data_IF_568515997327
#
_entry.id   IF_568515997327
#
_cell.length_a   1.000
_cell.length_b   1.000
_cell.length_c   1.000
_cell.angle_alpha   90.00
_cell.angle_beta   90.00
_cell.angle_gamma   90.00
#
_symmetry.space_group_name_H-M   'P 1'
#
loop_
_entity.id
_entity.type
_entity.pdbx_description
1 polymer ?
#
# COMPACT_ATOMS: atom_id res chain seq x y z
N UNK A 1 -40.38 26.68 -30.96
CA UNK A 1 -39.43 26.89 -30.46
C UNK A 1 -38.36 27.54 -31.60
N UNK A 2 -38.12 28.97 -31.89
CA UNK A 2 -37.39 29.02 -32.93
C UNK A 2 -35.87 29.45 -32.44
N UNK A 3 -34.38 28.82 -32.85
CA UNK A 3 -33.77 28.23 -32.69
C UNK A 3 -33.29 29.90 -33.37
N UNK A 4 -32.46 30.91 -33.31
CA UNK A 4 -31.74 32.22 -33.39
C UNK A 4 -30.07 31.75 -33.22
N UNK A 5 -29.47 32.11 -34.53
CA UNK A 5 -28.18 31.50 -34.60
C UNK A 5 -27.29 32.91 -34.12
N UNK A 6 -28.01 34.04 -33.45
CA UNK A 6 -27.14 35.13 -33.25
C UNK A 6 -27.10 35.22 -31.67
N UNK A 7 -28.06 33.78 -30.96
CA UNK A 7 -27.97 33.60 -29.42
C UNK A 7 -27.50 32.25 -29.23
N UNK A 8 -26.07 31.82 -28.52
CA UNK A 8 -25.80 30.91 -28.59
C UNK A 8 -26.31 30.12 -27.72
N UNK A 9 -27.50 31.03 -26.67
CA UNK A 9 -28.50 29.98 -25.86
C UNK A 9 -29.50 29.27 -25.87
N UNK A 10 -30.02 29.69 -27.68
CA UNK A 10 -31.03 29.68 -28.26
C UNK A 10 -31.42 28.27 -28.95
N UNK A 11 -30.24 27.70 -28.67
CA UNK A 11 -29.53 26.24 -29.52
C UNK A 11 -30.56 25.31 -28.05
N UNK A 12 -29.87 23.89 -28.48
CA UNK A 12 -29.85 22.73 -27.95
C UNK A 12 -28.90 22.32 -27.26
N UNK A 13 -28.74 22.61 -25.78
CA UNK A 13 -27.37 22.03 -24.83
C UNK A 13 -27.34 20.47 -24.83
N UNK A 14 -26.40 20.20 -24.60
CA UNK A 14 -26.03 18.57 -24.69
C UNK A 14 -24.80 18.93 -23.15
N UNK A 15 -25.07 18.05 -22.38
CA UNK A 15 -24.18 18.31 -20.95
C UNK A 15 -24.25 16.47 -21.09
N UNK A 16 -22.57 16.19 -20.68
CA UNK A 16 -22.28 14.91 -19.97
C UNK A 16 -22.58 15.29 -18.39
N UNK A 17 -23.21 14.32 -18.07
CA UNK A 17 -23.74 13.93 -16.17
C UNK A 17 -22.41 13.27 -15.85
N UNK A 18 -21.31 12.60 -16.70
CA UNK A 18 -20.56 12.32 -16.07
C UNK A 18 -18.77 12.67 -16.25
N UNK A 19 -17.89 12.60 -15.15
CA UNK A 19 -16.79 13.45 -14.85
C UNK A 19 -15.83 12.45 -15.73
N UNK A 20 -14.61 12.70 -16.29
CA UNK A 20 -13.45 12.51 -16.38
C UNK A 20 -13.00 12.28 -18.01
N UNK A 21 -12.16 12.54 -18.71
CA UNK A 21 -11.42 11.96 -19.85
C UNK A 21 -12.25 10.86 -20.37
N UNK A 22 -12.90 9.99 -19.93
CA UNK A 22 -13.59 8.71 -21.18
C UNK A 22 -14.94 9.30 -21.06
N UNK A 23 -15.12 10.33 -20.31
CA UNK A 23 -16.81 10.74 -20.84
C UNK A 23 -16.92 11.86 -21.48
N UNK A 24 -17.50 12.58 -22.92
CA UNK A 24 -17.77 13.12 -24.33
C UNK A 24 -19.15 13.33 -24.29
N UNK A 25 -19.48 14.28 -25.06
CA UNK A 25 -20.40 14.81 -25.93
C UNK A 25 -20.14 14.77 -26.92
N UNK A 26 -20.82 14.64 -27.95
CA UNK A 26 -20.32 14.32 -29.27
C UNK A 26 -21.83 14.70 -30.34
N UNK A 27 -21.74 15.24 -31.50
CA UNK A 27 -22.99 16.16 -31.75
C UNK A 27 -22.06 15.65 -33.78
N UNK A 28 -22.88 15.12 -34.49
CA UNK A 28 -22.92 15.02 -35.65
C UNK A 28 -24.35 15.06 -36.24
N UNK A 29 -24.61 16.18 -37.47
CA UNK A 29 -26.10 16.35 -38.04
C UNK A 29 -25.90 15.05 -38.86
N UNK A 30 -26.89 14.21 -39.52
CA UNK A 30 -27.18 13.68 -40.44
C UNK A 30 -28.15 14.38 -41.65
N UNK A 31 -28.91 15.23 -42.14
CA UNK A 31 -28.94 15.74 -42.37
C UNK A 31 -29.12 17.74 -42.42
N UNK A 32 -28.37 18.06 -43.36
CA UNK A 32 -28.04 19.59 -43.17
C UNK A 32 -26.72 20.36 -42.51
N UNK A 33 -27.04 21.67 -41.90
CA UNK A 33 -25.51 22.02 -41.29
C UNK A 33 -25.69 22.68 -40.23
N UNK A 34 -25.36 22.41 -38.36
CA UNK A 34 -25.87 22.98 -37.39
C UNK A 34 -24.31 23.11 -37.15
N UNK A 35 -24.38 24.76 -36.15
CA UNK A 35 -23.28 25.28 -35.81
C UNK A 35 -23.12 24.61 -34.40
N UNK A 36 -22.11 23.59 -34.18
CA UNK A 36 -21.87 23.15 -32.75
C UNK A 36 -20.65 23.91 -32.35
N UNK A 37 -21.27 24.68 -30.96
CA UNK A 37 -19.47 25.24 -29.97
C UNK A 37 -19.55 24.76 -29.04
N UNK A 38 -18.71 24.84 -28.13
CA UNK A 38 -18.58 24.59 -26.44
C UNK A 38 -18.75 25.87 -25.94
N UNK A 39 -18.32 25.77 -24.58
CA UNK A 39 -19.29 26.56 -23.72
C UNK A 39 -18.46 27.88 -23.65
N UNK A 40 -17.24 28.05 -24.09
CA UNK A 40 -16.46 29.35 -24.29
C UNK A 40 -16.58 29.88 -25.87
N UNK A 41 -17.54 29.35 -26.92
CA UNK A 41 -18.00 29.63 -28.04
C UNK A 41 -17.11 29.35 -29.14
N UNK A 42 -16.17 28.37 -28.72
CA UNK A 42 -15.69 27.86 -30.11
C UNK A 42 -16.27 26.93 -30.68
N UNK A 43 -16.21 26.50 -31.94
CA UNK A 43 -16.49 25.57 -32.67
C UNK A 43 -15.88 24.28 -32.77
N UNK A 44 -16.69 23.67 -31.88
CA UNK A 44 -16.29 22.13 -31.45
C UNK A 44 -17.78 21.02 -31.52
N UNK A 45 -17.41 19.81 -32.45
CA UNK A 45 -18.29 18.66 -32.39
C UNK A 45 -18.36 17.87 -31.66
N UNK A 46 -17.37 17.81 -30.95
CA UNK A 46 -16.63 17.12 -29.79
C UNK A 46 -16.33 17.25 -28.65
N UNK A 47 -16.76 17.26 -27.23
CA UNK A 47 -16.45 18.09 -26.25
C UNK A 47 -16.20 16.66 -24.93
N UNK A 48 -14.84 16.61 -24.43
CA UNK A 48 -14.75 15.63 -23.85
C UNK A 48 -14.31 15.83 -22.26
N UNK A 49 -14.79 15.04 -20.73
CA UNK A 49 -14.98 15.70 -19.59
C UNK A 49 -13.28 15.46 -19.11
N UNK A 50 -12.80 16.15 -18.23
CA UNK A 50 -11.71 16.23 -17.77
C UNK A 50 -11.71 15.40 -16.36
N UNK A 51 -10.30 14.71 -16.18
CA UNK A 51 -10.03 14.47 -15.10
C UNK A 51 -9.60 15.44 -13.81
N UNK A 52 -9.69 15.16 -12.63
CA UNK A 52 -9.07 15.68 -11.27
C UNK A 52 -7.75 15.27 -11.44
N UNK A 53 -6.43 16.72 -11.06
CA UNK A 53 -5.32 16.90 -10.83
C UNK A 53 -5.31 17.27 -9.59
N UNK A 54 -4.57 16.53 -8.93
CA UNK A 54 -4.37 16.85 -7.38
C UNK A 54 -2.63 16.53 -7.25
N UNK A 55 -2.29 17.51 -6.15
CA UNK A 55 -0.80 17.26 -5.70
C UNK A 55 -1.02 17.11 -4.49
N UNK A 56 -0.37 16.10 -3.99
CA UNK A 56 -0.21 15.41 -2.56
C UNK A 56 0.57 15.10 -2.24
N UNK A 57 1.44 15.80 -1.10
CA UNK A 57 2.42 15.83 -0.34
C UNK A 57 3.56 15.86 -1.98
N UNK A 58 3.66 16.98 -2.31
CA UNK A 58 4.30 17.41 -3.83
C UNK A 58 4.54 16.25 -4.69
N UNK A 59 3.54 14.93 -4.75
CA UNK A 59 3.22 14.12 -5.83
C UNK A 59 2.25 14.50 -6.44
N UNK A 60 2.38 14.85 -8.11
CA UNK A 60 1.53 15.10 -9.32
C UNK A 60 0.38 13.71 -9.02
N UNK A 61 -1.04 13.20 -8.80
CA UNK A 61 -1.60 11.98 -9.08
C UNK A 61 -2.89 12.85 -9.78
N UNK A 62 -3.34 12.00 -11.39
CA UNK A 62 -4.50 12.34 -12.16
C UNK A 62 -5.16 11.14 -11.74
N UNK A 63 -6.63 11.71 -11.16
CA UNK A 63 -7.69 10.82 -11.01
C UNK A 63 -8.36 10.45 -12.48
N UNK A 64 -8.96 9.31 -11.81
CA UNK A 64 -10.17 9.07 -13.12
C UNK A 64 -11.51 9.44 -12.43
N UNK A 65 -11.65 10.65 -13.71
CA UNK A 65 -12.72 11.51 -13.17
C UNK A 65 -12.32 12.13 -12.04
N UNK A 66 -13.43 12.04 -10.99
CA UNK A 66 -13.44 12.73 -9.67
C UNK A 66 -12.43 12.26 -8.49
N UNK A 67 -12.22 10.72 -9.22
CA UNK A 67 -11.73 9.56 -7.83
C UNK A 67 -9.99 9.87 -8.24
N UNK A 68 -9.14 10.16 -7.06
CA UNK A 68 -7.72 10.76 -7.25
C UNK A 68 -7.50 9.21 -6.18
N UNK A 69 -6.25 8.65 -6.64
CA UNK A 69 -5.78 7.70 -6.37
C UNK A 69 -3.98 8.02 -6.08
N UNK A 70 -3.34 7.72 -4.61
CA UNK A 70 -2.15 7.96 -4.48
C UNK A 70 -1.35 6.78 -3.78
N UNK A 71 -0.98 5.72 -4.61
CA UNK A 71 -0.38 5.06 -3.70
C UNK A 71 1.39 5.33 -3.43
N UNK A 72 1.81 4.94 -2.55
CA UNK A 72 3.43 5.26 -2.28
C UNK A 72 3.79 4.73 -1.06
N UNK A 73 5.33 4.96 -0.44
CA UNK A 73 5.74 3.66 0.42
C UNK A 73 5.16 4.27 1.34
N UNK A 74 4.87 5.71 1.52
CA UNK A 74 4.40 6.60 2.91
C UNK A 74 2.91 6.23 2.94
N UNK A 75 2.15 6.36 1.62
CA UNK A 75 0.71 6.98 1.87
C UNK A 75 0.34 6.03 0.63
N UNK A 76 -0.97 5.25 1.26
CA UNK A 76 -1.82 5.05 -0.15
C UNK A 76 -3.66 5.47 0.29
N UNK A 77 -3.66 6.26 -0.45
CA UNK A 77 -4.96 6.91 -0.33
C UNK A 77 -6.02 6.65 -1.52
N UNK A 78 -7.37 6.69 -1.54
CA UNK A 78 -8.28 7.01 -2.74
C UNK A 78 -9.32 7.89 -1.99
N UNK A 79 -9.45 9.29 -2.82
CA UNK A 79 -10.60 9.97 -2.55
C UNK A 79 -11.63 10.36 -4.06
N UNK A 80 -12.49 10.40 -3.55
CA UNK A 80 -13.53 10.56 -4.70
C UNK A 80 -13.64 12.12 -4.08
N UNK A 81 -13.73 13.06 -4.98
CA UNK A 81 -13.47 14.47 -5.22
C UNK A 81 -15.51 15.25 -5.11
N UNK A 82 -15.99 15.79 -4.27
CA UNK A 82 -17.29 16.89 -4.80
C UNK A 82 -17.15 17.19 -6.43
N UNK A 83 -18.28 17.15 -7.01
CA UNK A 83 -18.34 17.81 -8.39
C UNK A 83 -18.05 19.30 -8.26
N UNK A 84 -18.38 19.69 -7.46
CA UNK A 84 -17.96 21.28 -6.20
C UNK A 84 -16.53 21.54 -5.93
N UNK A 85 -15.71 20.41 -5.82
CA UNK A 85 -14.34 20.25 -5.59
C UNK A 85 -13.66 20.55 -6.39
N UNK A 86 -13.09 21.91 -7.45
CA UNK A 86 -12.60 22.14 -8.11
C UNK A 86 -12.59 23.78 -9.09
N UNK A 87 -13.41 24.16 -8.03
CA UNK A 87 -13.52 25.88 -8.35
C UNK A 87 -12.18 26.63 -7.36
N UNK A 88 -11.20 26.25 -7.83
CA UNK A 88 -9.95 26.87 -7.61
C UNK A 88 -9.48 25.85 -6.91
N UNK A 89 -7.54 25.85 -6.32
CA UNK A 89 -6.79 25.14 -5.78
C UNK A 89 -7.31 24.79 -4.23
N UNK A 90 -7.75 23.89 -3.91
CA UNK A 90 -7.73 22.91 -2.58
C UNK A 90 -6.92 22.55 -1.72
N UNK A 91 -6.28 22.09 -0.68
CA UNK A 91 -5.65 22.34 0.14
C UNK A 91 -5.60 21.18 1.66
N UNK A 92 -5.84 20.06 1.36
CA UNK A 92 -6.54 19.50 2.47
C UNK A 92 -5.10 18.32 3.29
N UNK A 93 -4.65 18.21 4.51
CA UNK A 93 -3.44 18.10 4.94
C UNK A 93 -4.18 16.37 5.52
N UNK A 94 -3.55 15.45 5.47
CA UNK A 94 -4.39 14.46 5.85
C UNK A 94 -3.32 14.31 7.24
N UNK A 95 -4.28 14.28 7.98
CA UNK A 95 -3.70 14.46 9.63
C UNK A 95 -4.22 13.46 10.35
N UNK A 96 -3.31 12.74 9.92
CA UNK A 96 -3.22 11.24 10.54
C UNK A 96 -4.16 10.18 10.05
N UNK A 97 -3.82 8.94 9.78
CA UNK A 97 -4.53 7.79 8.84
C UNK A 97 -4.14 6.54 9.30
N UNK A 98 -4.37 5.75 10.08
CA UNK A 98 -3.97 4.27 10.54
C UNK A 98 -2.93 3.65 11.14
N UNK A 99 -2.79 2.49 11.89
CA UNK A 99 -1.44 2.16 12.26
C UNK A 99 -0.29 2.10 11.71
N UNK A 100 0.74 2.14 12.75
CA UNK A 100 1.53 1.96 12.13
C UNK A 100 2.56 1.40 12.32
N UNK A 101 2.68 0.38 11.77
CA UNK A 101 3.70 -1.40 11.68
C UNK A 101 5.42 -1.31 11.69
N UNK A 102 5.76 -1.40 12.65
CA UNK A 102 7.38 -2.10 12.29
C UNK A 102 7.46 -3.65 11.69
N UNK A 103 7.71 -3.54 10.61
CA UNK A 103 7.96 -5.18 9.94
C UNK A 103 9.54 -5.95 9.93
N UNK A 104 10.00 -4.84 10.02
CA UNK A 104 12.06 -4.78 10.26
C UNK A 104 12.35 -4.33 11.42
N UNK A 105 14.05 -4.98 11.86
CA UNK A 105 14.37 -4.87 12.93
C UNK A 105 14.88 -3.65 13.09
N UNK A 106 15.23 -2.67 11.98
CA UNK A 106 15.24 -1.18 12.15
C UNK A 106 14.30 -0.11 11.88
N UNK A 107 14.41 1.11 12.83
CA UNK A 107 12.82 1.84 12.80
C UNK A 107 13.72 2.41 11.65
N UNK A 108 13.17 2.68 10.60
CA UNK A 108 13.27 3.34 9.15
C UNK A 108 12.19 2.93 8.53
N UNK A 109 12.12 3.75 7.29
CA UNK A 109 10.69 4.63 7.11
C UNK A 109 10.63 3.18 5.45
N UNK A 110 11.82 2.44 5.42
CA UNK A 110 11.63 1.02 4.44
C UNK A 110 11.65 -0.02 4.85
N UNK A 111 11.46 -0.16 6.42
CA UNK A 111 10.92 -1.10 6.99
C UNK A 111 9.27 -1.11 8.38
N UNK A 112 8.90 0.47 8.01
CA UNK A 112 7.53 0.71 8.45
C UNK A 112 6.67 0.70 7.41
N UNK A 113 5.55 0.38 7.95
CA UNK A 113 3.91 0.66 6.73
C UNK A 113 2.77 1.09 7.86
N UNK A 114 2.31 1.96 6.90
CA UNK A 114 1.13 2.57 7.30
C UNK A 114 -0.13 1.77 7.00
N UNK A 115 -1.28 1.59 7.84
CA UNK A 115 -2.22 1.18 7.18
C UNK A 115 -3.78 1.53 7.89
N UNK A 116 -4.34 2.51 7.09
CA UNK A 116 -5.93 3.02 7.89
C UNK A 116 -6.70 2.24 7.41
N UNK A 117 -7.75 2.00 8.43
CA UNK A 117 -9.18 1.40 8.06
C UNK A 117 -10.19 2.40 8.60
N UNK A 118 -10.62 2.76 7.28
CA UNK A 118 -11.81 3.73 7.38
C UNK A 118 -12.96 3.37 7.82
N UNK A 119 -13.48 3.93 8.63
CA UNK A 119 -14.89 3.13 9.67
C UNK A 119 -16.00 2.87 8.79
N UNK A 120 -16.26 1.64 9.21
CA UNK A 120 -17.56 0.76 9.07
C UNK A 120 -18.55 1.06 9.48
N UNK A 121 -18.65 2.08 10.16
CA UNK A 121 -20.45 2.59 10.82
C UNK A 121 -21.40 2.91 9.59
N UNK A 122 -22.38 2.65 9.99
CA UNK A 122 -23.58 2.79 8.93
C UNK A 122 -23.89 4.25 8.52
N UNK A 123 -23.12 5.23 9.08
CA UNK A 123 -23.40 6.69 8.79
C UNK A 123 -22.12 7.15 8.16
N UNK A 124 -21.03 5.97 7.67
CA UNK A 124 -19.94 6.60 7.05
C UNK A 124 -20.32 5.62 5.61
N UNK A 125 -20.65 5.15 5.58
CA UNK A 125 -21.01 3.35 4.47
C UNK A 125 -21.85 4.02 3.51
N UNK A 126 -21.42 4.49 2.38
CA UNK A 126 -22.51 5.26 1.33
C UNK A 126 -21.50 6.58 1.10
N UNK A 127 -22.39 7.08 0.15
CA UNK A 127 -22.10 8.56 -0.20
C UNK A 127 -22.82 9.71 -0.58
N UNK A 128 -22.58 11.08 -0.75
CA UNK A 128 -23.23 12.41 -0.44
C UNK A 128 -24.32 12.13 -1.62
N UNK A 129 -24.40 11.25 -2.65
CA UNK A 129 -25.18 11.30 -4.08
C UNK A 129 -26.51 10.55 -3.20
N UNK A 130 -26.28 9.19 -3.35
CA UNK A 130 -27.55 8.58 -2.96
C UNK A 130 -27.90 8.24 -1.28
N UNK A 131 -26.96 8.74 -0.54
CA UNK A 131 -27.53 8.78 1.48
C UNK A 131 -25.85 7.75 1.81
N UNK A 132 -26.31 7.25 2.98
CA UNK A 132 -25.73 6.56 3.91
C UNK A 132 -26.23 5.79 4.31
N UNK A 133 -26.01 4.04 4.83
CA UNK A 133 -26.69 2.86 5.44
C UNK A 133 -27.30 3.13 6.21
N UNK A 134 -27.22 4.16 7.29
CA UNK A 134 -28.29 4.69 8.48
C UNK A 134 -29.69 5.48 7.84
N UNK A 135 -29.56 6.02 6.82
CA UNK A 135 -30.56 6.25 5.68
C UNK A 135 -31.32 5.47 5.73
N UNK A 136 -31.49 4.48 5.21
CA UNK A 136 -32.12 3.39 5.43
C UNK A 136 -33.21 2.50 6.67
N UNK A 137 -32.86 3.30 7.94
CA UNK A 137 -34.04 3.10 8.22
C UNK A 137 -35.23 3.62 8.79
N UNK A 138 -36.12 2.88 9.42
CA UNK A 138 -37.44 3.37 9.31
C UNK A 138 -37.49 4.74 9.84
N UNK A 139 -37.95 5.77 8.92
CA UNK A 139 -38.10 7.18 8.88
C UNK A 139 -37.08 8.10 8.70
N UNK A 140 -35.69 7.27 8.13
CA UNK A 140 -35.17 8.14 7.51
C UNK A 140 -35.35 8.14 5.94
N UNK A 141 -34.53 9.29 5.02
CA UNK A 141 -34.66 9.67 4.06
C UNK A 141 -34.71 8.94 2.62
N UNK A 142 -33.74 7.63 2.71
CA UNK A 142 -34.22 6.27 2.24
C UNK A 142 -34.56 4.93 2.58
N UNK A 143 -35.64 5.18 3.40
CA UNK A 143 -36.53 4.54 4.03
C UNK A 143 -36.93 3.28 3.64
N UNK A 144 -37.54 1.61 3.21
CA UNK A 144 -37.85 1.16 2.38
C UNK A 144 -39.27 1.09 3.11
N UNK A 145 -40.15 1.53 3.79
CA UNK A 145 -41.14 1.83 4.29
C UNK A 145 -41.28 2.67 3.22
N UNK A 146 -41.31 3.63 3.00
CA UNK A 146 -41.16 4.90 2.15
C UNK A 146 -41.54 4.69 0.79
N UNK A 147 -41.19 3.12 0.18
CA UNK A 147 -41.00 3.07 -1.28
C UNK A 147 -39.76 3.48 -2.10
N UNK A 148 -38.90 3.96 -1.15
CA UNK A 148 -37.48 4.40 -1.99
C UNK A 148 -36.19 2.87 -2.29
N UNK A 149 -36.82 2.48 -2.91
CA UNK A 149 -36.51 0.69 -2.98
C UNK A 149 -34.98 0.83 -3.50
N UNK A 150 -34.92 1.92 -4.81
CA UNK A 150 -34.14 1.85 -5.93
C UNK A 150 -32.85 2.49 -5.04
N UNK A 151 -33.50 3.77 -4.45
CA UNK A 151 -31.76 4.54 -3.65
C UNK A 151 -31.64 3.70 -2.49
N UNK A 152 -32.41 2.79 -1.60
CA UNK A 152 -31.82 2.12 -1.13
C UNK A 152 -30.88 1.06 -1.42
N UNK A 153 -31.69 0.32 -2.56
CA UNK A 153 -30.60 -0.29 -3.33
C UNK A 153 -29.70 0.15 -3.62
N UNK A 154 -28.81 1.19 -4.30
CA UNK A 154 -27.69 1.97 -4.41
C UNK A 154 -27.02 1.75 -3.51
N UNK A 155 -27.40 2.77 -2.48
CA UNK A 155 -26.78 2.82 -1.03
C UNK A 155 -26.03 1.47 -0.50
N UNK A 156 -26.89 0.50 -0.56
CA UNK A 156 -26.58 -0.93 0.12
C UNK A 156 -25.48 -1.61 -0.91
N UNK A 157 -25.49 -1.29 -2.53
CA UNK A 157 -24.41 -1.76 -3.27
C UNK A 157 -23.32 -0.90 -3.15
N UNK A 158 -23.27 0.67 -3.10
CA UNK A 158 -21.96 1.18 -2.65
C UNK A 158 -21.56 0.58 -1.38
N UNK A 159 -22.41 0.52 0.15
CA UNK A 159 -21.55 0.39 0.75
C UNK A 159 -21.00 -0.82 0.83
N UNK A 160 -21.32 -2.08 0.36
CA UNK A 160 -21.00 -3.21 -0.25
C UNK A 160 -19.59 -3.24 -0.80
N UNK A 161 -19.71 -2.60 -2.17
CA UNK A 161 -18.13 -1.95 -2.54
C UNK A 161 -17.18 -1.91 -1.71
N UNK A 162 -17.60 -0.50 -1.07
CA UNK A 162 -16.93 -0.01 -0.03
C UNK A 162 -16.28 -1.11 0.85
N UNK A 163 -17.05 -1.66 1.24
CA UNK A 163 -16.34 -2.93 2.16
C UNK A 163 -15.93 -4.28 1.89
N UNK A 164 -16.10 -4.01 0.85
CA UNK A 164 -15.53 -5.43 -0.26
C UNK A 164 -14.01 -4.67 -0.81
N UNK A 165 -13.87 -3.62 -1.19
CA UNK A 165 -12.55 -2.86 -1.44
C UNK A 165 -12.00 -2.91 -0.18
N UNK A 166 -12.35 -2.32 0.40
CA UNK A 166 -11.58 -2.55 1.99
C UNK A 166 -10.99 -3.73 2.79
N UNK A 167 -11.77 -4.81 2.07
CA UNK A 167 -11.32 -6.14 2.69
C UNK A 167 -10.46 -6.35 1.74
N UNK A 168 -10.16 -6.31 0.09
CA UNK A 168 -9.59 -6.70 -0.86
C UNK A 168 -7.86 -6.04 -0.42
N UNK A 169 -7.87 -4.43 -0.23
CA UNK A 169 -6.76 -3.83 0.50
C UNK A 169 -6.47 -3.98 1.98
N UNK A 170 -6.90 -4.74 2.89
CA UNK A 170 -6.22 -5.86 3.83
C UNK A 170 -5.82 -6.97 3.35
N UNK A 171 -6.74 -7.90 2.50
CA UNK A 171 -5.75 -8.89 1.97
C UNK A 171 -4.44 -8.87 1.51
N UNK A 172 -4.61 -7.77 0.21
CA UNK A 172 -3.23 -7.57 -0.05
C UNK A 172 -2.36 -6.70 0.49
N UNK A 173 -2.46 -6.34 1.41
CA UNK A 173 -1.44 -5.88 2.84
C UNK A 173 -0.75 -7.08 3.45
N UNK A 174 -1.94 -8.06 3.58
CA UNK A 174 -1.49 -9.30 4.57
C UNK A 174 -0.14 -10.17 3.69
N UNK A 175 -0.58 -10.35 2.47
CA UNK A 175 -0.37 -10.92 1.61
C UNK A 175 1.09 -10.75 0.97
N UNK A 176 0.99 -9.57 0.94
CA UNK A 176 2.15 -8.52 -0.34
C UNK A 176 2.94 -8.01 0.36
N UNK A 177 2.43 -8.06 1.73
CA UNK A 177 3.30 -7.32 3.10
C UNK A 177 4.60 -7.70 3.98
N UNK A 178 2.60 -7.93 4.79
CA UNK A 178 2.86 -9.73 5.89
C UNK A 178 3.85 -10.52 5.44
N UNK A 179 3.27 -11.35 4.88
CA UNK A 179 4.30 -12.51 4.30
C UNK A 179 5.10 -12.19 3.78
N UNK A 180 5.25 -11.40 2.79
CA UNK A 180 6.92 -11.37 1.90
C UNK A 180 7.60 -10.84 2.93
N UNK A 181 7.32 -9.89 3.68
CA UNK A 181 8.30 -9.80 5.12
C UNK A 181 8.73 -10.53 6.04
N UNK A 182 7.77 -11.49 6.19
CA UNK A 182 7.99 -12.53 7.51
C UNK A 182 8.96 -13.67 6.71
N UNK A 183 8.89 -14.03 5.64
CA UNK A 183 9.21 -15.19 4.62
C UNK A 183 10.76 -14.14 4.28
N UNK A 184 10.99 -13.10 4.30
CA UNK A 184 12.60 -12.55 3.93
C UNK A 184 13.19 -12.48 5.81
N UNK A 185 12.51 -12.09 6.99
CA UNK A 185 12.83 -12.61 7.92
C UNK A 185 13.23 -13.72 7.91
N UNK A 186 12.54 -15.00 8.14
CA UNK A 186 13.13 -16.25 8.21
C UNK A 186 14.20 -16.41 7.22
N UNK A 187 14.67 -16.44 6.26
CA UNK A 187 15.62 -16.28 5.46
C UNK A 187 16.82 -15.75 5.97
N UNK A 188 16.14 -14.31 6.66
CA UNK A 188 17.41 -13.59 7.68
C UNK A 188 18.15 -14.70 8.80
N UNK A 189 17.33 -15.02 9.61
CA UNK A 189 17.00 -15.97 10.45
C UNK A 189 17.86 -17.09 10.26
N UNK A 190 17.67 -17.95 9.45
CA UNK A 190 18.43 -19.26 8.94
C UNK A 190 19.94 -18.83 8.62
N UNK A 191 20.12 -17.57 7.61
CA UNK A 191 21.11 -17.44 7.24
C UNK A 191 22.00 -17.01 8.50
N UNK A 192 21.54 -16.12 9.40
CA UNK A 192 22.35 -15.91 10.94
C UNK A 192 22.67 -17.16 11.66
N UNK A 193 21.11 -18.12 12.15
CA UNK A 193 21.87 -19.39 12.60
C UNK A 193 22.99 -20.51 11.93
N UNK A 194 22.87 -20.23 10.24
CA UNK A 194 24.55 -21.21 9.94
C UNK A 194 25.34 -20.38 9.92
N UNK A 195 25.36 -19.04 10.01
CA UNK A 195 26.63 -18.02 10.27
C UNK A 195 27.06 -18.98 12.22
N UNK A 196 26.19 -18.60 12.90
CA UNK A 196 26.33 -18.72 14.77
C UNK A 196 27.23 -20.12 14.77
N UNK A 197 26.37 -21.66 14.00
CA UNK A 197 26.55 -22.78 13.79
C UNK A 197 28.25 -22.60 13.48
N UNK A 198 28.33 -21.74 12.19
CA UNK A 198 29.58 -22.35 11.67
C UNK A 198 30.85 -21.68 12.17
N UNK A 199 30.69 -20.44 13.17
CA UNK A 199 31.28 -20.01 14.19
C UNK A 199 31.64 -20.62 14.89
N UNK A 200 30.67 -21.37 16.04
CA UNK A 200 30.54 -22.11 17.14
C UNK A 200 31.45 -23.44 16.72
N UNK A 201 30.96 -24.09 15.54
CA UNK A 201 31.80 -25.37 15.28
C UNK A 201 32.95 -25.30 15.02
N UNK A 202 33.80 -23.54 14.61
CA UNK A 202 35.28 -23.66 14.41
C UNK A 202 35.64 -23.16 15.37
N UNK A 203 35.36 -22.77 16.73
CA UNK A 203 35.68 -22.13 17.57
C UNK A 203 35.80 -23.46 18.46
N UNK A 204 34.65 -24.10 18.69
CA UNK A 204 35.16 -25.84 19.32
C UNK A 204 36.24 -26.51 18.61
N UNK A 205 36.41 -26.51 17.12
CA UNK A 205 37.43 -27.66 16.53
C UNK A 205 38.90 -26.50 16.84
N UNK A 206 38.89 -25.69 17.56
CA UNK A 206 39.97 -25.06 17.93
C UNK A 206 40.48 -25.16 19.26
N UNK A 207 39.32 -24.92 19.98
CA UNK A 207 39.29 -25.09 21.29
C UNK A 207 39.75 -26.76 21.52
N UNK A 208 39.37 -27.55 20.76
CA UNK A 208 39.67 -29.17 20.77
C UNK A 208 41.08 -29.46 20.47
N UNK A 209 41.83 -29.50 18.67
CA UNK A 209 42.95 -29.13 19.06
C UNK A 209 43.91 -29.05 19.74
N UNK A 210 43.91 -27.35 20.47
CA UNK A 210 44.25 -26.98 21.76
C UNK A 210 44.47 -28.09 22.41
N UNK A 211 43.50 -28.60 23.47
CA UNK A 211 43.44 -29.56 24.59
C UNK A 211 44.00 -30.63 24.20
N UNK A 212 44.22 -30.97 22.86
CA UNK A 212 44.46 -32.13 22.14
C UNK A 212 46.09 -31.87 21.86
N UNK A 213 46.62 -30.81 21.87
CA UNK A 213 48.15 -30.54 21.41
C UNK A 213 48.27 -30.36 23.51
N UNK A 214 47.99 -30.14 24.30
CA UNK A 214 48.05 -30.00 25.46
C UNK A 214 48.59 -31.20 26.01
N UNK A 215 47.19 -32.28 25.61
CA UNK A 215 47.60 -33.41 26.13
C UNK A 215 48.87 -34.45 26.00
N UNK A 216 49.10 -33.89 24.42
CA UNK A 216 50.43 -34.65 24.15
C UNK A 216 51.34 -34.14 24.29
N UNK A 217 51.55 -32.47 24.63
CA UNK A 217 52.78 -31.70 25.11
C UNK A 217 53.13 -32.53 26.48
N UNK A 218 51.97 -32.62 27.21
CA UNK A 218 51.92 -33.23 28.67
C UNK A 218 52.41 -34.92 29.17
N UNK A 219 52.24 -35.57 27.91
CA UNK A 219 52.66 -37.07 27.85
C UNK A 219 53.78 -36.71 27.03
N UNK A 220 54.13 -36.08 26.32
CA UNK A 220 55.67 -35.81 25.31
C UNK A 220 56.62 -35.56 26.81
N UNK A 221 56.59 -34.64 27.37
CA UNK A 221 56.67 -33.89 28.59
C UNK A 221 57.26 -34.67 29.92
N UNK A 222 56.21 -35.76 30.12
CA UNK A 222 56.61 -37.09 30.81
C UNK A 222 57.70 -37.93 30.51
N UNK A 223 57.15 -38.62 29.28
CA UNK A 223 57.94 -39.37 28.46
C UNK A 223 59.35 -38.37 28.53
N UNK A 224 59.98 -37.96 27.76
CA UNK A 224 61.20 -36.93 28.01
C UNK A 224 61.58 -36.97 29.49
N UNK A 225 60.94 -36.63 30.70
CA UNK A 225 61.62 -36.41 31.75
C UNK A 225 61.27 -37.59 32.03
N UNK A 226 61.19 -38.89 31.60
CA UNK A 226 61.54 -40.29 31.98
C UNK A 226 62.90 -40.64 31.40
N UNK A 227 63.08 -40.31 29.93
CA UNK A 227 64.13 -40.68 29.09
C UNK A 227 65.77 -40.22 29.86
N UNK A 228 64.97 -38.70 30.31
CA UNK A 228 66.28 -37.53 31.23
C UNK A 228 66.84 -38.57 32.32
N UNK A 229 65.88 -38.93 33.20
CA UNK A 229 65.86 -39.75 34.20
C UNK A 229 66.60 -40.64 34.35
N UNK A 230 66.23 -41.58 33.23
CA UNK A 230 66.97 -42.97 33.31
C UNK A 230 68.20 -42.73 32.57
N UNK A 231 68.67 -42.30 31.92
CA UNK A 231 69.79 -41.30 30.93
C UNK A 231 71.22 -41.25 31.71
N UNK A 232 71.05 -40.53 32.68
CA UNK A 232 71.99 -40.71 33.76
C UNK A 232 72.74 -41.76 34.97
N UNK A 233 71.43 -42.39 35.14
CA UNK A 233 71.35 -43.78 35.70
C UNK A 233 72.32 -44.82 34.72
N UNK A 234 72.31 -44.96 33.32
CA UNK A 234 73.05 -45.80 33.07
C UNK A 234 74.53 -45.33 32.67
N UNK A 235 74.52 -43.78 32.46
CA UNK A 235 75.87 -43.54 32.77
C UNK A 235 76.66 -44.32 34.01
N UNK A 236 75.80 -43.77 35.15
CA UNK A 236 76.74 -44.29 36.76
C UNK A 236 76.53 -45.98 36.51
N UNK A 237 76.25 -46.66 35.89
CA UNK A 237 76.31 -48.36 35.36
C UNK A 237 77.71 -48.14 34.79
N UNK A 238 78.58 -47.51 34.03
CA UNK A 238 79.40 -47.53 33.18
C UNK A 238 80.86 -46.80 34.10
N UNK A 239 80.62 -46.58 34.63
CA UNK A 239 81.78 -45.76 35.93
C UNK A 239 81.52 -46.25 37.27
N UNK A 240 81.44 -47.84 37.28
CA UNK A 240 81.95 -48.70 38.09
C UNK A 240 82.30 -49.82 37.50
#
# INVERSE_FOLDING_TARGET
>A
MAINSANINSGVEFISTGFGSRQFVSIEAQIGSFDTVDIDGNDRNRDVGRDAQATINGALTVGDGLKVKLNTSTLDMELELNAAFGEGTQSFAITGGGALFQLGSQVNANQQVNIGIQSVAANNLGDGTDGYLNDLVAGGTASLIGGNTDRASRILETAIKQVSVMRGRLGAFQKNTLETSMNSMQIALENVTASESSIRDADFAAETAQLTRNQILTQAGTSVLATANSTPQQVLRLLQ
#
